data_IF_962155557500
#
_entry.id   IF_962155557500
#
_cell.length_a   1.000
_cell.length_b   1.000
_cell.length_c   1.000
_cell.angle_alpha   90.00
_cell.angle_beta   90.00
_cell.angle_gamma   90.00
#
_symmetry.space_group_name_H-M   'P 1'
#
loop_
_entity.id
_entity.type
_entity.pdbx_description
1 polymer ?
#
# COMPACT_ATOMS: atom_id res chain seq x y z
N UNK A 1 -12.50 -27.20 -31.79
CA UNK A 1 -13.30 -26.49 -31.62
C UNK A 1 -13.25 -25.82 -30.19
N UNK A 2 -12.22 -24.87 -30.24
CA UNK A 2 -11.83 -24.16 -28.88
C UNK A 2 -12.51 -23.19 -28.12
N UNK A 3 -12.61 -23.61 -27.23
CA UNK A 3 -13.62 -22.99 -25.92
C UNK A 3 -12.48 -21.41 -25.89
N UNK A 4 -12.93 -20.50 -25.94
CA UNK A 4 -13.11 -19.07 -25.81
C UNK A 4 -13.26 -19.05 -24.06
N UNK A 5 -12.17 -19.22 -22.85
CA UNK A 5 -13.03 -18.66 -21.76
C UNK A 5 -13.22 -17.41 -21.57
N UNK A 6 -14.80 -16.88 -21.35
CA UNK A 6 -14.63 -15.13 -21.02
C UNK A 6 -14.00 -14.58 -19.51
N UNK A 7 -12.63 -14.43 -19.82
CA UNK A 7 -12.08 -13.30 -18.69
C UNK A 7 -12.79 -12.53 -18.07
N UNK A 8 -13.91 -12.21 -18.15
CA UNK A 8 -14.64 -11.02 -17.23
C UNK A 8 -15.80 -11.13 -16.19
N UNK A 9 -15.46 -12.72 -15.15
CA UNK A 9 -16.65 -12.65 -14.75
C UNK A 9 -16.25 -12.04 -13.23
N UNK A 10 -16.89 -11.45 -12.30
CA UNK A 10 -16.34 -10.51 -11.30
C UNK A 10 -16.18 -11.94 -10.13
N UNK A 11 -15.36 -11.64 -9.53
CA UNK A 11 -14.94 -12.25 -7.98
C UNK A 11 -16.02 -12.29 -6.93
N UNK A 12 -17.05 -12.98 -7.16
CA UNK A 12 -18.04 -12.84 -5.82
C UNK A 12 -17.41 -13.78 -4.77
N UNK A 13 -17.22 -12.88 -3.24
CA UNK A 13 -17.15 -13.45 -2.53
C UNK A 13 -18.06 -13.33 -2.04
N UNK A 14 -18.78 -14.61 -1.58
CA UNK A 14 -20.01 -14.99 -0.70
C UNK A 14 -19.47 -14.98 0.58
N UNK A 15 -18.98 -14.41 1.85
CA UNK A 15 -19.52 -14.21 3.04
C UNK A 15 -20.57 -13.71 3.41
N UNK A 16 -21.65 -14.22 4.17
CA UNK A 16 -22.91 -13.41 4.77
C UNK A 16 -22.76 -12.21 5.90
N UNK A 17 -21.64 -12.31 6.19
CA UNK A 17 -21.59 -11.13 7.17
C UNK A 17 -20.95 -10.09 6.82
N UNK A 18 -20.04 -10.04 5.45
CA UNK A 18 -20.16 -8.69 4.93
C UNK A 18 -21.03 -8.15 3.82
N UNK A 19 -21.67 -7.04 3.73
CA UNK A 19 -21.50 -6.41 3.12
C UNK A 19 -21.20 -6.46 2.12
N UNK A 20 -20.65 -7.30 1.01
CA UNK A 20 -19.76 -7.52 -0.20
C UNK A 20 -19.45 -6.74 -0.94
N UNK A 21 -18.51 -5.84 -1.08
CA UNK A 21 -18.56 -4.90 -1.67
C UNK A 21 -17.67 -5.15 -3.21
N UNK A 22 -18.70 -5.35 -4.07
CA UNK A 22 -18.93 -5.13 -5.40
C UNK A 22 -17.67 -5.02 -6.16
N UNK A 23 -16.14 -5.42 -6.39
CA UNK A 23 -15.77 -4.84 -7.49
C UNK A 23 -15.76 -5.20 -9.02
N UNK A 24 -16.45 -4.26 -9.66
CA UNK A 24 -16.79 -3.72 -10.83
C UNK A 24 -15.53 -3.65 -11.85
N UNK A 25 -14.53 -4.41 -11.75
CA UNK A 25 -12.92 -3.98 -12.47
C UNK A 25 -13.82 -3.48 -14.18
N UNK A 26 -13.75 -2.33 -14.14
CA UNK A 26 -13.75 -1.99 -15.75
C UNK A 26 -12.35 -2.32 -16.05
N UNK A 27 -12.25 -2.47 -17.40
CA UNK A 27 -11.19 -2.48 -18.34
C UNK A 27 -9.90 -1.59 -18.26
N UNK A 28 -10.69 -0.37 -17.71
CA UNK A 28 -9.30 0.84 -17.54
C UNK A 28 -8.55 0.33 -16.50
N UNK A 29 -9.20 0.00 -15.01
CA UNK A 29 -8.54 -0.14 -13.88
C UNK A 29 -7.36 -1.98 -13.90
N UNK A 30 -7.75 -2.56 -14.68
CA UNK A 30 -6.40 -3.38 -15.43
C UNK A 30 -5.34 -3.59 -16.09
N UNK A 31 -4.97 -1.74 -16.33
CA UNK A 31 -3.78 -1.75 -16.68
C UNK A 31 -2.32 -1.57 -15.82
N UNK A 32 -2.05 -2.38 -15.88
CA UNK A 32 -0.69 -2.71 -15.22
C UNK A 32 0.09 -1.25 -15.69
N UNK A 33 0.64 -0.42 -14.75
CA UNK A 33 1.65 0.63 -15.73
C UNK A 33 2.95 1.09 -14.94
N UNK A 34 4.08 1.26 -15.57
CA UNK A 34 5.06 1.59 -15.04
C UNK A 34 5.12 2.92 -14.76
N UNK A 35 5.44 3.33 -13.10
CA UNK A 35 5.32 5.17 -13.12
C UNK A 35 6.46 5.77 -13.56
N UNK A 36 6.16 6.89 -13.96
CA UNK A 36 7.27 8.06 -14.35
C UNK A 36 7.03 9.51 -14.31
N UNK A 37 7.39 10.15 -13.31
CA UNK A 37 7.24 11.81 -12.97
C UNK A 37 6.10 11.83 -13.99
N UNK A 38 6.33 12.33 -15.20
CA UNK A 38 5.16 12.43 -16.10
C UNK A 38 3.48 11.79 -15.87
N UNK A 39 3.34 10.54 -15.58
CA UNK A 39 2.47 9.58 -15.31
C UNK A 39 1.84 9.78 -14.24
N UNK A 40 2.54 9.87 -13.70
CA UNK A 40 2.17 9.72 -11.79
C UNK A 40 1.39 10.41 -11.37
N UNK A 41 0.54 11.66 -11.79
CA UNK A 41 -0.06 12.06 -10.81
C UNK A 41 -1.31 11.91 -11.83
N UNK A 42 -1.61 11.34 -13.15
CA UNK A 42 -2.81 10.69 -13.82
C UNK A 42 -2.96 9.54 -13.02
N UNK A 43 -2.05 8.18 -12.91
CA UNK A 43 -2.19 7.40 -12.23
C UNK A 43 -2.81 7.82 -10.60
N UNK A 44 -1.99 8.27 -9.89
CA UNK A 44 -2.60 8.77 -8.58
C UNK A 44 -3.65 9.08 -8.39
N UNK A 45 -4.41 10.00 -9.54
CA UNK A 45 -5.64 10.41 -9.28
C UNK A 45 -6.57 9.51 -9.35
N UNK A 46 -6.22 8.19 -10.60
CA UNK A 46 -7.15 7.28 -11.23
C UNK A 46 -7.26 6.10 -9.23
N UNK A 47 -6.10 6.18 -8.82
CA UNK A 47 -6.25 5.43 -7.49
C UNK A 47 -7.25 5.77 -6.68
N UNK A 48 -7.29 6.88 -6.72
CA UNK A 48 -8.03 7.71 -5.42
C UNK A 48 -9.12 8.17 -6.08
N UNK A 49 -9.50 8.14 -7.38
CA UNK A 49 -11.06 7.99 -7.48
C UNK A 49 -11.85 6.31 -7.00
N UNK A 50 -11.03 5.56 -7.31
CA UNK A 50 -11.19 4.20 -7.38
C UNK A 50 -11.19 4.01 -5.77
N UNK A 51 -10.80 4.08 -4.90
CA UNK A 51 -10.75 4.30 -3.60
C UNK A 51 -11.63 5.07 -3.00
N UNK A 52 -12.22 6.14 -3.61
CA UNK A 52 -13.49 7.09 -2.93
C UNK A 52 -14.44 6.29 -3.34
N UNK A 53 -14.51 5.91 -3.95
CA UNK A 53 -15.76 4.99 -4.97
C UNK A 53 -16.56 3.61 -3.46
N UNK A 54 -15.02 3.16 -2.98
CA UNK A 54 -15.23 2.11 -2.42
C UNK A 54 -14.88 2.65 -0.25
N UNK A 55 -15.05 3.90 -0.86
CA UNK A 55 -14.60 4.71 1.28
C UNK A 55 -12.99 3.98 1.75
N UNK A 56 -12.28 3.68 1.14
CA UNK A 56 -11.05 2.98 1.51
C UNK A 56 -9.81 4.46 0.99
N UNK A 57 -10.50 5.58 0.62
CA UNK A 57 -9.32 6.56 0.43
C UNK A 57 -8.62 7.10 1.97
N UNK A 58 -9.06 6.49 2.97
CA UNK A 58 -8.54 7.18 4.44
C UNK A 58 -7.57 6.46 4.48
N UNK A 59 -6.97 5.33 3.77
CA UNK A 59 -6.13 4.65 3.96
C UNK A 59 -4.53 4.69 2.87
N UNK A 60 -4.46 5.29 2.43
CA UNK A 60 -3.77 6.32 1.90
C UNK A 60 -3.42 7.93 2.16
N UNK A 61 -4.12 8.37 2.65
CA UNK A 61 -3.96 9.84 3.16
C UNK A 61 -3.74 9.66 4.40
N UNK A 62 -4.41 9.05 5.55
CA UNK A 62 -3.92 9.03 6.72
C UNK A 62 -3.05 7.52 7.18
N UNK A 63 -2.03 7.38 7.92
CA UNK A 63 -1.73 6.27 8.81
C UNK A 63 -2.44 5.76 9.56
N UNK A 64 -3.56 4.94 8.84
CA UNK A 64 -5.02 4.26 10.05
C UNK A 64 -4.34 2.53 10.42
N UNK A 65 -3.15 2.50 9.60
CA UNK A 65 -2.49 0.96 10.07
C UNK A 65 -1.53 1.33 10.04
N UNK A 66 -0.41 1.07 11.30
CA UNK A 66 0.35 0.55 11.76
C UNK A 66 0.61 -0.65 12.18
N UNK A 67 2.25 -0.89 11.99
CA UNK A 67 2.91 -2.28 12.05
C UNK A 67 4.13 -1.93 13.11
N UNK A 68 4.43 -2.68 14.04
CA UNK A 68 5.78 -2.31 14.52
C UNK A 68 6.35 -3.95 14.45
N UNK A 69 7.63 -3.71 14.33
CA UNK A 69 8.42 -4.60 14.59
C UNK A 69 8.55 -5.19 16.06
N UNK A 70 7.90 -6.63 16.40
CA UNK A 70 8.27 -7.34 18.06
C UNK A 70 9.26 -6.94 18.57
N UNK A 71 10.28 -7.09 18.33
CA UNK A 71 11.27 -6.33 19.04
C UNK A 71 11.64 -5.36 19.51
N UNK A 72 10.73 -4.45 19.12
CA UNK A 72 10.57 -2.93 19.45
C UNK A 72 9.44 -2.57 20.91
N UNK A 73 8.65 -3.49 20.73
CA UNK A 73 7.06 -4.03 21.45
C UNK A 73 7.78 -4.29 23.16
N UNK A 74 7.54 -3.19 24.28
CA UNK A 74 7.85 -3.05 25.58
C UNK A 74 6.63 -3.94 26.19
N UNK A 75 5.24 -4.19 25.93
CA UNK A 75 4.71 -5.16 26.36
C UNK A 75 4.20 -6.08 26.02
N UNK A 76 3.42 -7.23 26.79
CA UNK A 76 3.47 -8.55 26.40
C UNK A 76 2.92 -8.37 24.88
N UNK A 77 3.33 -9.62 24.23
CA UNK A 77 2.89 -9.90 22.73
C UNK A 77 1.68 -10.56 22.64
N UNK A 78 1.06 -11.13 24.25
CA UNK A 78 0.10 -11.54 23.74
C UNK A 78 -1.40 -10.70 23.37
N UNK A 79 -0.85 -9.21 23.72
CA UNK A 79 -2.29 -8.36 23.50
C UNK A 79 -2.35 -7.90 21.36
N UNK A 80 -1.61 -7.74 21.40
CA UNK A 80 -0.99 -8.00 19.63
C UNK A 80 -1.48 -8.91 18.93
N UNK A 81 -2.03 -8.36 17.87
CA UNK A 81 -2.32 -9.08 16.61
C UNK A 81 -0.98 -9.19 15.73
N UNK A 82 -1.21 -10.30 15.22
CA UNK A 82 0.19 -11.03 14.42
C UNK A 82 -0.32 -10.26 12.82
N UNK A 83 0.95 -9.82 12.44
CA UNK A 83 0.93 -9.72 11.10
C UNK A 83 1.31 -11.31 10.23
N UNK A 84 0.20 -11.28 9.07
CA UNK A 84 0.00 -12.60 8.55
C UNK A 84 1.44 -12.99 7.03
N UNK A 85 1.56 -11.75 7.25
CA UNK A 85 2.75 -11.83 6.08
C UNK A 85 4.26 -11.67 6.42
N UNK A 86 4.05 -11.12 7.75
CA UNK A 86 5.99 -11.13 8.07
C UNK A 86 5.86 -11.64 9.81
N UNK A 87 6.26 -12.10 10.51
CA UNK A 87 6.45 -12.96 11.58
C UNK A 87 6.98 -12.18 12.43
N UNK A 88 7.97 -11.25 11.81
CA UNK A 88 8.25 -10.22 12.84
C UNK A 88 7.72 -8.85 13.29
N UNK A 89 6.45 -8.95 12.31
CA UNK A 89 5.75 -7.72 12.66
C UNK A 89 4.68 -7.82 13.54
N UNK A 90 4.00 -6.78 14.10
CA UNK A 90 2.87 -7.04 14.85
C UNK A 90 1.56 -5.72 14.43
N UNK A 91 0.99 -5.52 14.62
CA UNK A 91 -0.49 -4.33 14.29
C UNK A 91 -0.06 -3.78 15.78
N UNK A 92 -0.04 -2.61 15.64
CA UNK A 92 -0.78 -1.60 16.49
C UNK A 92 -1.72 -1.77 17.31
N UNK A 93 -1.80 -1.97 18.81
CA UNK A 93 -3.23 -1.97 19.55
C UNK A 93 -4.62 -1.51 19.54
N UNK A 94 -4.69 -0.35 18.97
CA UNK A 94 -6.20 0.53 18.73
C UNK A 94 -5.93 0.32 16.98
N UNK A 95 -5.41 -1.01 16.44
CA UNK A 95 -5.61 -1.45 15.39
C UNK A 95 -6.83 -2.54 15.26
N UNK A 96 -7.69 -2.53 14.67
CA UNK A 96 -8.88 -3.80 14.19
C UNK A 96 -9.01 -4.56 13.33
N UNK A 97 -9.23 -5.54 13.22
CA UNK A 97 -9.22 -6.68 12.25
C UNK A 97 -10.33 -5.66 11.07
N UNK A 98 -11.11 -5.02 11.01
CA UNK A 98 -11.95 -4.22 9.55
C UNK A 98 -10.17 -3.11 8.92
N UNK A 99 -9.63 -2.90 9.82
CA UNK A 99 -8.68 -1.61 9.46
C UNK A 99 -7.68 -2.53 8.61
N UNK A 100 -7.37 -3.59 9.35
CA UNK A 100 -5.97 -4.53 8.60
C UNK A 100 -6.65 -5.14 7.37
N UNK A 101 -7.96 -5.45 7.25
CA UNK A 101 -8.44 -6.30 5.87
C UNK A 101 -8.36 -4.87 4.99
N UNK A 102 -9.00 -3.68 5.50
CA UNK A 102 -9.14 -2.58 4.39
C UNK A 102 -7.51 -2.40 3.88
N UNK A 103 -6.57 -2.08 4.94
CA UNK A 103 -5.19 -1.37 4.11
C UNK A 103 -4.70 -2.74 3.73
N UNK A 104 -4.78 -4.21 3.61
CA UNK A 104 -4.13 -5.39 2.59
C UNK A 104 -5.02 -4.93 1.63
N UNK A 105 -6.03 -4.78 1.78
CA UNK A 105 -7.22 -4.38 0.25
C UNK A 105 -6.69 -3.19 -0.90
N UNK A 106 -6.36 -2.23 -0.06
CA UNK A 106 -6.11 -0.77 -0.75
C UNK A 106 -4.52 -1.00 -1.25
N UNK A 107 -3.65 -1.89 -0.53
CA UNK A 107 -2.14 -2.44 -0.80
C UNK A 107 -1.89 -2.99 -1.45
N UNK A 108 -3.16 -3.78 -1.89
CA UNK A 108 -3.10 -5.16 -2.80
C UNK A 108 -3.71 -3.62 -4.23
N UNK A 109 -4.68 -3.51 -4.28
CA UNK A 109 -5.39 -2.61 -5.29
C UNK A 109 -4.05 -1.90 -5.53
N UNK A 110 -3.15 -1.35 -4.91
CA UNK A 110 -2.43 -0.45 -5.48
C UNK A 110 -0.94 -1.50 -6.45
N UNK A 111 -0.46 -2.26 -5.24
CA UNK A 111 0.32 -2.93 -6.27
C UNK A 111 0.13 -3.47 -7.39
N UNK A 112 -1.17 -4.26 -7.59
CA UNK A 112 -2.13 -4.53 -8.48
C UNK A 112 -1.62 -3.69 -10.13
N UNK A 113 -1.72 -2.56 -9.84
CA UNK A 113 -2.01 -1.40 -10.58
C UNK A 113 -0.89 -0.99 -11.03
N UNK A 114 0.28 -1.70 -10.72
CA UNK A 114 1.90 -1.40 -11.07
C UNK A 114 2.35 -2.20 -11.87
N UNK A 115 3.33 -2.28 -12.60
CA UNK A 115 4.25 -2.58 -13.45
C UNK A 115 5.57 -2.74 -12.25
N UNK A 116 6.81 -3.93 -13.23
CA UNK A 116 7.16 -4.41 -12.45
C UNK A 116 8.26 -4.22 -12.05
N UNK A 117 9.05 -2.85 -12.80
CA UNK A 117 9.83 -2.14 -12.39
C UNK A 117 9.79 -1.36 -11.00
N UNK A 118 7.92 -0.69 -10.89
CA UNK A 118 7.86 -0.30 -10.40
C UNK A 118 7.30 -0.41 -8.68
N UNK A 119 6.87 -2.04 -8.97
CA UNK A 119 7.18 -2.60 -7.72
C UNK A 119 8.31 -2.83 -7.20
N UNK A 120 9.11 -3.44 -7.86
CA UNK A 120 10.49 -3.23 -7.03
C UNK A 120 10.68 -1.77 -6.41
N UNK A 121 10.32 -0.90 -6.52
CA UNK A 121 10.77 0.05 -5.79
C UNK A 121 10.10 -0.13 -4.71
N UNK A 122 8.87 -0.73 -4.09
CA UNK A 122 8.12 -0.69 -2.74
C UNK A 122 7.90 -2.41 -2.15
N UNK A 123 8.65 -3.51 -2.84
CA UNK A 123 9.30 -4.73 -2.52
C UNK A 123 10.09 -4.07 -1.30
N UNK A 124 9.36 -4.75 0.09
CA UNK A 124 10.35 -4.77 1.34
C UNK A 124 10.33 -3.76 2.03
N UNK A 125 9.53 -2.44 1.24
CA UNK A 125 9.84 -1.40 1.93
C UNK A 125 8.43 -0.97 2.78
N UNK A 126 7.23 -1.22 1.91
CA UNK A 126 6.05 -0.52 1.97
C UNK A 126 5.36 -1.79 3.05
N UNK A 127 5.29 -1.36 4.30
CA UNK A 127 4.55 -2.50 5.03
C UNK A 127 2.56 -1.98 4.99
N UNK A 128 2.38 -1.23 5.10
CA UNK A 128 1.09 -0.60 5.07
C UNK A 128 0.50 -0.16 3.77
N UNK A 129 -0.38 -0.14 3.20
CA UNK A 129 -0.97 0.86 2.18
C UNK A 129 -0.75 2.37 2.06
N UNK A 130 -0.86 3.06 3.15
CA UNK A 130 -0.19 3.99 3.41
C UNK A 130 1.54 4.59 3.10
N UNK A 131 2.09 3.84 4.15
CA UNK A 131 3.80 3.37 3.67
C UNK A 131 4.11 3.39 2.08
N UNK A 132 3.29 2.09 1.21
CA UNK A 132 3.60 1.72 -0.01
C UNK A 132 3.22 3.69 -0.92
N UNK A 133 1.83 4.14 -0.65
CA UNK A 133 1.35 5.01 -0.93
C UNK A 133 2.46 6.46 -0.82
N UNK A 134 2.91 6.17 0.30
CA UNK A 134 4.44 7.36 0.36
C UNK A 134 5.57 7.38 0.02
N UNK A 135 5.41 6.12 -0.63
CA UNK A 135 7.39 5.53 -1.18
C UNK A 135 7.09 6.11 -2.70
N UNK A 136 6.01 5.40 -2.99
CA UNK A 136 5.16 6.17 -4.72
C UNK A 136 5.68 7.49 -4.96
N UNK A 137 4.87 8.56 -3.99
CA UNK A 137 5.14 10.02 -4.02
C UNK A 137 6.06 10.43 -3.69
N UNK A 138 6.84 10.00 -3.33
CA UNK A 138 8.17 10.33 -2.85
C UNK A 138 8.76 10.02 -4.16
N UNK A 139 9.21 9.14 -4.79
CA UNK A 139 9.87 8.50 -5.86
C UNK A 139 9.32 9.04 -7.33
N UNK A 140 8.10 9.40 -7.34
CA UNK A 140 7.78 10.18 -8.59
C UNK A 140 7.52 11.50 -8.07
N UNK A 141 7.42 12.28 -7.31
CA UNK A 141 7.15 13.61 -7.30
C UNK A 141 8.04 14.48 -6.63
N UNK A 142 9.49 13.92 -6.26
CA UNK A 142 10.91 14.89 -6.09
C UNK A 142 12.02 15.00 -7.11
N UNK A 143 11.66 16.26 -7.40
CA UNK A 143 13.17 16.54 -8.27
C UNK A 143 14.26 16.05 -7.68
N UNK A 144 15.47 15.37 -8.31
CA UNK A 144 16.72 14.77 -8.33
C UNK A 144 17.47 15.38 -6.92
N UNK A 145 17.16 17.09 -7.18
CA UNK A 145 17.88 18.15 -6.36
C UNK A 145 17.51 17.86 -5.05
N UNK A 146 16.24 17.84 -4.60
CA UNK A 146 15.45 17.69 -3.43
C UNK A 146 15.44 16.13 -2.99
N UNK A 147 15.89 15.26 -3.47
CA UNK A 147 16.33 13.77 -2.95
C UNK A 147 17.95 13.77 -2.49
N UNK A 148 18.77 14.60 -3.23
CA UNK A 148 20.34 14.64 -3.11
C UNK A 148 20.51 15.38 -1.47
N UNK A 149 19.44 16.30 -1.42
CA UNK A 149 19.77 17.73 -0.52
C UNK A 149 18.89 16.78 0.37
N UNK A 150 17.92 15.97 0.82
CA UNK A 150 17.44 15.01 1.76
C UNK A 150 18.83 14.21 2.13
N UNK A 151 18.90 13.19 2.02
CA UNK A 151 20.34 12.30 1.56
C UNK A 151 21.30 12.78 1.91
N UNK A 152 21.42 13.96 2.18
CA UNK A 152 22.97 14.81 2.58
C UNK A 152 22.25 15.42 3.73
N UNK A 153 21.56 15.48 3.82
CA UNK A 153 20.95 15.81 5.21
C UNK A 153 21.16 14.22 6.30
N UNK A 154 19.95 13.56 5.75
CA UNK A 154 20.56 12.18 6.49
C UNK A 154 21.60 11.88 6.99
N UNK A 155 22.73 12.10 5.50
CA UNK A 155 24.23 11.83 6.29
C UNK A 155 24.37 12.60 7.34
N UNK A 156 24.29 13.54 7.41
CA UNK A 156 24.95 15.07 8.22
C UNK A 156 24.23 14.32 9.24
N UNK A 157 22.97 13.80 9.72
CA UNK A 157 22.39 13.59 11.03
C UNK A 157 22.66 12.28 11.76
N UNK A 158 23.15 11.67 10.40
CA UNK A 158 23.80 10.28 11.00
C UNK A 158 25.00 10.22 12.04
N UNK A 159 25.78 11.44 11.08
CA UNK A 159 27.53 11.38 11.46
C UNK A 159 27.32 12.10 12.53
N UNK A 160 26.17 13.10 13.60
CA UNK A 160 25.41 13.47 14.41
C UNK A 160 25.48 13.05 15.55
N UNK A 161 25.42 11.25 15.60
CA UNK A 161 24.57 10.50 16.44
C UNK A 161 25.70 9.50 16.68
N UNK A 162 27.40 9.63 16.62
CA UNK A 162 28.25 8.60 16.57
C UNK A 162 29.33 9.20 18.00
N UNK A 163 28.36 10.34 18.90
CA UNK A 163 29.49 10.56 19.98
C UNK A 163 28.15 9.87 21.49
#
# INVERSE_FOLDING_TARGET
MTRQGNINQPIVINDPQTKGITFSYSKNFNRVIDLTPDNYNSWRTSILYLLMINNLEGYVVSEKVKKIRKRNVKDDLSDYMEDKFDNNLVYDKDTNHLDIKNDVMVKWIIINSLGEETRKIIEGQGKTAFQTWKILEHSFTRSPERRKLEIQNKINNLKYNED
#
